data_IF_757197194180
#
_entry.id   IF_757197194180
#
_cell.length_a   1.000
_cell.length_b   1.000
_cell.length_c   1.000
_cell.angle_alpha   90.00
_cell.angle_beta   90.00
_cell.angle_gamma   90.00
#
_symmetry.space_group_name_H-M   'P 1'
#
loop_
_entity.id
_entity.type
_entity.pdbx_description
1 polymer ?
#
# COMPACT_ATOMS: atom_id res chain seq x y z
N UNK A 1 0.53 -15.13 -18.42
CA UNK A 1 -0.54 -14.08 -18.26
C UNK A 1 0.66 -13.29 -17.31
N UNK A 2 0.16 -12.25 -17.73
CA UNK A 2 0.91 -10.53 -17.62
C UNK A 2 -0.08 -10.61 -16.48
N UNK A 3 0.72 -10.57 -15.39
CA UNK A 3 0.39 -9.50 -14.03
C UNK A 3 0.04 -8.36 -14.18
N UNK A 4 -1.23 -7.12 -14.24
CA UNK A 4 -1.10 -6.11 -14.13
C UNK A 4 -1.03 -5.22 -12.87
N UNK A 5 0.33 -4.71 -12.60
CA UNK A 5 0.78 -4.27 -11.46
C UNK A 5 0.09 -3.04 -10.89
N UNK A 6 -0.77 -2.59 -10.35
CA UNK A 6 -1.37 -0.98 -9.42
C UNK A 6 -0.55 -0.50 -8.87
N UNK A 7 -0.41 0.57 -8.66
CA UNK A 7 0.51 1.87 -8.07
C UNK A 7 -0.19 1.76 -6.78
N UNK A 8 0.43 1.59 -6.24
CA UNK A 8 -0.43 1.66 -4.12
C UNK A 8 0.79 3.23 -3.80
N UNK A 9 -0.16 4.16 -3.30
CA UNK A 9 0.73 5.42 -2.90
C UNK A 9 0.38 5.27 -1.39
N UNK A 10 1.26 5.47 -0.45
CA UNK A 10 0.61 6.69 1.06
C UNK A 10 1.35 7.96 0.96
N UNK A 11 0.53 8.80 1.84
CA UNK A 11 0.88 9.80 1.50
C UNK A 11 0.69 10.61 3.25
N UNK A 12 1.47 10.65 3.43
CA UNK A 12 1.52 11.28 5.29
C UNK A 12 1.68 12.97 5.12
N UNK A 13 0.69 14.03 5.23
CA UNK A 13 0.88 15.49 4.52
C UNK A 13 1.78 15.90 6.23
N UNK A 14 1.43 15.43 7.20
CA UNK A 14 2.01 16.12 8.50
C UNK A 14 3.46 15.52 8.92
N UNK A 15 3.62 14.84 8.51
CA UNK A 15 5.06 14.31 8.36
C UNK A 15 5.71 14.70 6.71
N UNK A 16 5.67 14.74 6.19
CA UNK A 16 5.74 15.47 4.40
C UNK A 16 6.50 14.12 3.85
N UNK A 17 5.59 12.76 4.02
CA UNK A 17 6.49 11.44 3.61
C UNK A 17 5.62 10.98 2.45
N UNK A 18 6.12 10.66 1.58
CA UNK A 18 5.12 9.41 0.30
C UNK A 18 5.76 8.57 -0.16
N UNK A 19 4.98 6.98 -0.12
CA UNK A 19 5.94 6.37 -0.18
C UNK A 19 5.02 5.57 -1.48
N UNK A 20 5.35 5.15 -2.61
CA UNK A 20 5.01 4.67 -3.84
C UNK A 20 5.40 2.94 -3.76
N UNK A 21 4.70 2.46 -3.77
CA UNK A 21 5.06 0.93 -3.92
C UNK A 21 4.08 0.24 -5.60
N UNK A 22 4.48 -1.08 -5.89
CA UNK A 22 3.62 -2.01 -6.99
C UNK A 22 3.13 -2.82 -6.12
N UNK A 23 1.96 -2.61 -6.18
CA UNK A 23 1.14 -3.97 -5.99
C UNK A 23 0.40 -4.69 -7.02
N UNK A 24 0.62 -6.51 -6.78
CA UNK A 24 0.05 -7.01 -7.93
C UNK A 24 -1.29 -7.75 -7.60
N UNK A 25 -1.55 -7.52 -6.05
CA UNK A 25 -3.50 -8.10 -5.48
C UNK A 25 -3.49 -6.73 -4.71
N UNK A 26 -4.64 -6.87 -4.84
CA UNK A 26 -4.84 -5.91 -3.53
C UNK A 26 -6.34 -6.64 -3.21
N UNK A 27 -7.15 -7.00 -1.87
CA UNK A 27 -8.40 -7.17 -1.42
C UNK A 27 -8.55 -6.10 -0.17
N UNK A 28 -9.83 -5.78 -0.32
CA UNK A 28 -10.85 -4.67 -0.23
C UNK A 28 -12.02 -5.36 0.05
N UNK A 29 -12.37 -4.98 1.86
CA UNK A 29 -13.73 -5.42 2.41
C UNK A 29 -14.33 -4.25 1.22
N UNK A 30 -15.54 -4.91 0.55
CA UNK A 30 -16.58 -4.66 -0.17
C UNK A 30 -17.83 -3.76 0.82
N UNK A 31 -17.67 -3.82 1.93
CA UNK A 31 -19.13 -3.54 2.97
C UNK A 31 -18.32 -2.02 3.38
N UNK A 32 -16.74 -1.76 3.67
CA UNK A 32 -16.35 -0.63 4.47
C UNK A 32 -15.41 -0.02 3.61
N UNK A 33 -15.16 -0.66 2.22
CA UNK A 33 -13.81 0.01 1.92
C UNK A 33 -12.49 -0.38 2.31
N UNK A 34 -12.59 -1.40 2.89
CA UNK A 34 -11.24 -1.51 4.27
C UNK A 34 -10.22 -2.34 3.24
N UNK A 35 -9.05 -1.90 3.49
CA UNK A 35 -8.47 -2.82 3.13
C UNK A 35 -7.39 -4.37 4.21
N UNK A 36 -7.90 -4.97 3.37
CA UNK A 36 -7.82 -6.16 3.96
C UNK A 36 -6.37 -7.14 4.19
N UNK A 37 -6.13 -7.11 2.71
CA UNK A 37 -4.46 -7.20 2.39
C UNK A 37 -4.01 -6.73 0.74
N UNK A 38 -2.96 -6.75 0.85
CA UNK A 38 -1.92 -6.32 -0.39
C UNK A 38 -0.49 -6.64 -0.54
N UNK A 39 -0.34 -7.46 -1.04
CA UNK A 39 0.86 -7.81 -1.75
C UNK A 39 1.58 -6.70 -2.49
N UNK A 40 2.89 -6.64 -2.28
CA UNK A 40 3.76 -5.38 -2.47
C UNK A 40 4.59 -5.98 -2.65
N UNK A 41 5.24 -5.61 -4.24
CA UNK A 41 6.88 -5.83 -4.78
C UNK A 41 7.04 -4.36 -5.30
N UNK A 42 8.89 -4.40 -5.20
CA UNK A 42 9.67 -3.14 -5.50
C UNK A 42 10.90 -3.24 -4.38
N UNK A 43 11.10 -1.79 -3.94
CA UNK A 43 12.45 -1.68 -3.31
C UNK A 43 11.84 -2.52 -1.37
N UNK A 44 12.91 -2.93 -1.20
CA UNK A 44 12.32 -3.13 0.54
C UNK A 44 12.24 -2.36 1.57
N UNK A 45 12.59 -1.66 1.03
CA UNK A 45 12.80 -0.39 2.54
C UNK A 45 11.15 0.27 1.97
N UNK A 46 11.06 0.78 1.10
CA UNK A 46 9.87 1.27 0.41
C UNK A 46 8.51 0.50 0.94
N UNK A 47 8.53 -0.60 0.50
CA UNK A 47 7.75 -1.82 1.02
C UNK A 47 7.54 -1.79 2.43
N UNK A 48 8.59 -2.06 2.73
CA UNK A 48 8.50 -2.04 4.50
C UNK A 48 8.06 -0.79 5.48
N UNK A 49 8.66 0.45 4.87
CA UNK A 49 7.49 1.66 5.00
C UNK A 49 6.16 1.61 4.87
N UNK A 50 5.62 0.82 3.80
CA UNK A 50 4.43 1.00 3.75
C UNK A 50 3.96 0.34 4.15
N UNK A 51 4.07 -0.58 4.60
CA UNK A 51 3.57 -1.61 5.65
C UNK A 51 2.98 -1.52 7.39
N UNK A 52 4.64 -0.59 7.20
CA UNK A 52 4.55 -0.08 8.43
C UNK A 52 3.24 1.34 8.72
N UNK A 53 3.46 1.77 8.01
CA UNK A 53 2.24 3.16 7.52
C UNK A 53 1.14 2.70 7.85
N UNK A 54 0.56 1.69 6.87
CA UNK A 54 -0.48 0.72 6.86
C UNK A 54 -0.86 0.19 7.86
N UNK A 55 -0.11 -0.81 8.41
CA UNK A 55 -0.56 -0.93 9.98
C UNK A 55 -0.60 -0.53 11.00
N UNK A 56 0.41 1.17 10.94
CA UNK A 56 0.12 1.66 12.14
C UNK A 56 -1.47 2.24 12.03
N UNK A 57 -2.36 2.21 10.67
CA UNK A 57 -3.62 2.36 11.10
C UNK A 57 -3.64 4.05 9.62
N UNK A 58 -2.64 4.10 9.63
CA UNK A 58 -2.42 5.17 7.71
C UNK A 58 -3.54 4.32 6.69
N UNK A 59 -4.05 5.13 6.15
CA UNK A 59 -4.93 5.29 4.71
C UNK A 59 -4.12 5.16 3.33
N UNK A 60 -4.32 4.32 2.44
CA UNK A 60 -4.08 4.28 1.54
C UNK A 60 -4.78 5.21 0.30
#
# INVERSE_FOLDING_TARGET
>A
MTEKLMKAIYSDPAQTITLTAWADTVAVDPRDNLLIAVRLGGYPEVTAGLVNAVSGGGTL
#
